data_IF_747300594217
#
_entry.id   IF_747300594217
#
_cell.length_a   1.000
_cell.length_b   1.000
_cell.length_c   1.000
_cell.angle_alpha   90.00
_cell.angle_beta   90.00
_cell.angle_gamma   90.00
#
_symmetry.space_group_name_H-M   'P 1'
#
loop_
_entity.id
_entity.type
_entity.pdbx_description
1 polymer ?
#
# COMPACT_ATOMS: atom_id res chain seq x y z
N UNK A 1 -72.21 -20.84 -16.86
CA UNK A 1 -71.26 -20.02 -16.04
C UNK A 1 -72.12 -20.17 -14.17
N UNK A 2 -71.00 -20.54 -13.83
CA UNK A 2 -71.26 -20.81 -12.53
C UNK A 2 -70.07 -21.72 -11.61
N UNK A 3 -68.99 -21.06 -11.60
CA UNK A 3 -68.05 -22.03 -10.89
C UNK A 3 -68.32 -22.23 -9.72
N UNK A 4 -68.58 -23.82 -9.28
CA UNK A 4 -69.15 -24.58 -8.08
C UNK A 4 -67.19 -24.33 -7.30
N UNK A 5 -67.24 -23.37 -6.35
CA UNK A 5 -66.38 -23.27 -5.47
C UNK A 5 -65.72 -24.20 -5.55
N UNK A 6 -64.45 -24.60 -5.20
CA UNK A 6 -63.35 -25.52 -4.73
C UNK A 6 -63.67 -25.45 -3.51
N UNK A 7 -64.72 -26.35 -2.74
CA UNK A 7 -64.61 -26.08 -1.06
C UNK A 7 -63.20 -26.88 -0.53
N UNK A 8 -62.80 -25.60 -0.22
CA UNK A 8 -61.34 -26.27 0.30
C UNK A 8 -61.69 -27.15 1.36
N UNK A 9 -60.94 -28.31 1.35
CA UNK A 9 -61.40 -29.66 2.17
C UNK A 9 -60.80 -29.19 3.20
N UNK A 10 -61.60 -29.84 4.68
CA UNK A 10 -60.56 -29.38 5.63
C UNK A 10 -58.97 -30.50 6.22
N UNK A 11 -58.83 -31.16 5.03
CA UNK A 11 -57.55 -32.04 5.22
C UNK A 11 -56.82 -30.53 4.11
N UNK A 12 -57.36 -30.12 3.25
CA UNK A 12 -56.01 -28.72 2.60
C UNK A 12 -56.12 -28.06 3.63
N UNK A 13 -56.93 -27.56 4.21
CA UNK A 13 -56.82 -26.38 5.00
C UNK A 13 -55.98 -26.61 6.00
N UNK A 14 -55.97 -28.23 6.98
CA UNK A 14 -54.77 -28.27 7.63
C UNK A 14 -53.56 -28.72 7.01
N UNK A 15 -53.23 -29.41 5.70
CA UNK A 15 -52.07 -28.99 5.22
C UNK A 15 -51.32 -27.82 5.27
N UNK A 16 -52.26 -26.90 4.63
CA UNK A 16 -51.87 -25.31 4.81
C UNK A 16 -51.71 -24.78 6.37
N UNK A 17 -52.44 -24.95 6.87
CA UNK A 17 -51.93 -24.41 8.80
C UNK A 17 -50.31 -25.39 9.31
N UNK A 18 -50.67 -26.78 8.83
CA UNK A 18 -48.94 -27.11 8.92
C UNK A 18 -47.47 -27.06 8.20
N UNK A 19 -48.19 -26.38 6.98
CA UNK A 19 -46.86 -25.76 6.20
C UNK A 19 -47.02 -24.53 6.96
N UNK A 20 -47.43 -23.50 6.96
CA UNK A 20 -47.10 -22.49 7.81
C UNK A 20 -46.76 -22.13 9.31
N UNK A 21 -47.37 -23.73 10.21
CA UNK A 21 -46.42 -24.09 11.00
C UNK A 21 -45.49 -24.63 10.86
N UNK A 22 -44.62 -24.60 10.03
CA UNK A 22 -43.61 -25.66 9.77
C UNK A 22 -42.04 -24.21 8.97
N UNK A 23 -42.70 -23.18 8.91
CA UNK A 23 -41.70 -21.83 8.77
C UNK A 23 -40.65 -21.47 9.88
N UNK A 24 -40.61 -22.34 10.50
CA UNK A 24 -39.93 -22.08 11.98
C UNK A 24 -38.74 -22.36 11.18
N UNK A 25 -38.58 -23.35 10.26
CA UNK A 25 -37.09 -23.39 9.25
C UNK A 25 -36.84 -22.46 8.77
N UNK A 26 -37.01 -20.92 8.58
CA UNK A 26 -36.60 -19.79 8.28
C UNK A 26 -35.93 -19.31 9.42
N UNK A 27 -36.66 -18.92 10.30
CA UNK A 27 -36.60 -18.77 11.82
C UNK A 27 -35.24 -18.85 11.90
N UNK A 28 -34.88 -20.44 12.17
CA UNK A 28 -33.49 -21.10 12.57
C UNK A 28 -33.06 -20.88 11.60
N UNK A 29 -32.89 -20.48 10.40
CA UNK A 29 -31.50 -20.20 9.64
C UNK A 29 -31.58 -19.02 9.45
N UNK A 30 -32.32 -18.07 9.88
CA UNK A 30 -31.91 -16.84 10.06
C UNK A 30 -31.02 -16.77 11.40
N UNK A 31 -31.45 -17.20 12.25
CA UNK A 31 -30.86 -17.07 14.00
C UNK A 31 -29.88 -17.78 13.70
N UNK A 32 -29.33 -18.32 13.19
CA UNK A 32 -28.32 -19.35 12.90
C UNK A 32 -27.21 -18.28 11.74
N UNK A 33 -27.84 -17.53 10.87
CA UNK A 33 -26.97 -16.52 10.28
C UNK A 33 -27.08 -15.38 10.84
N UNK A 34 -27.95 -14.72 11.85
CA UNK A 34 -27.36 -14.19 12.70
C UNK A 34 -26.69 -14.10 13.99
N UNK A 35 -26.02 -14.93 14.45
CA UNK A 35 -25.55 -16.02 15.04
C UNK A 35 -23.92 -16.00 14.72
N UNK A 36 -23.65 -16.28 13.42
CA UNK A 36 -22.90 -16.15 12.22
C UNK A 36 -22.22 -14.31 12.27
N UNK A 37 -23.12 -14.05 12.17
CA UNK A 37 -22.71 -12.73 11.55
C UNK A 37 -22.50 -11.98 13.12
N UNK A 38 -22.33 -12.77 14.24
CA UNK A 38 -22.20 -12.04 15.59
C UNK A 38 -23.19 -10.69 16.03
N UNK A 39 -24.52 -10.92 15.47
CA UNK A 39 -25.78 -9.68 15.90
C UNK A 39 -26.35 -10.81 16.90
N UNK A 40 -26.13 -11.50 17.26
CA UNK A 40 -27.14 -12.55 18.67
C UNK A 40 -25.95 -14.09 18.78
N UNK A 41 -25.88 -14.06 20.26
CA UNK A 41 -25.49 -15.28 20.33
C UNK A 41 -26.40 -16.63 20.47
N UNK A 42 -25.42 -17.55 20.43
CA UNK A 42 -26.50 -18.61 20.06
C UNK A 42 -27.58 -19.41 21.11
N UNK A 43 -26.65 -19.08 22.44
CA UNK A 43 -27.97 -18.96 23.66
C UNK A 43 -29.41 -18.12 23.36
N UNK A 44 -28.76 -16.73 22.83
CA UNK A 44 -30.33 -15.87 23.08
C UNK A 44 -31.34 -16.67 21.39
N UNK A 45 -30.36 -16.94 20.62
CA UNK A 45 -31.18 -18.01 19.53
C UNK A 45 -31.90 -19.29 20.05
N UNK A 46 -31.38 -20.18 20.69
CA UNK A 46 -32.05 -20.96 21.19
C UNK A 46 -32.64 -20.24 22.07
N UNK A 47 -33.07 -19.47 22.43
CA UNK A 47 -34.61 -18.86 23.54
C UNK A 47 -35.50 -17.99 22.71
N UNK A 48 -35.07 -17.95 21.77
CA UNK A 48 -36.24 -17.26 20.32
C UNK A 48 -36.43 -18.39 19.97
N UNK A 49 -36.01 -19.39 19.79
CA UNK A 49 -36.06 -21.02 19.31
C UNK A 49 -37.54 -21.55 20.46
N UNK A 50 -36.83 -21.55 21.67
CA UNK A 50 -38.02 -22.13 22.35
C UNK A 50 -39.19 -21.06 22.86
N UNK A 51 -39.47 -20.12 21.99
CA UNK A 51 -40.74 -19.49 22.03
C UNK A 51 -41.04 -19.21 23.44
N UNK A 52 -40.00 -19.16 24.46
CA UNK A 52 -39.89 -18.40 25.98
C UNK A 52 -40.12 -17.12 26.21
N UNK A 53 -41.34 -16.50 26.18
CA UNK A 53 -41.40 -14.97 26.57
C UNK A 53 -41.29 -13.95 25.37
N UNK A 54 -41.86 -12.89 25.58
CA UNK A 54 -42.11 -11.52 25.02
C UNK A 54 -40.96 -10.34 25.40
N UNK A 55 -40.22 -11.19 26.26
CA UNK A 55 -38.83 -10.10 26.76
C UNK A 55 -37.90 -9.78 25.75
N UNK A 56 -37.60 -8.30 25.56
CA UNK A 56 -36.76 -8.06 24.79
C UNK A 56 -34.97 -8.38 24.96
N UNK A 57 -34.40 -9.90 24.23
CA UNK A 57 -33.47 -10.21 23.94
C UNK A 57 -32.54 -9.23 23.96
N UNK A 58 -31.65 -8.74 25.04
CA UNK A 58 -30.66 -7.73 24.75
C UNK A 58 -29.25 -8.60 24.75
N UNK A 59 -28.93 -7.98 23.04
CA UNK A 59 -27.70 -8.49 22.28
C UNK A 59 -26.50 -8.70 23.47
N UNK A 60 -25.79 -9.54 23.83
CA UNK A 60 -24.85 -9.74 25.23
C UNK A 60 -23.45 -10.31 24.23
N UNK A 61 -23.76 -9.96 22.69
CA UNK A 61 -22.09 -10.24 22.21
C UNK A 61 -21.21 -10.11 23.18
N UNK A 62 -20.07 -11.12 23.14
CA UNK A 62 -18.83 -10.56 23.87
C UNK A 62 -18.40 -9.26 23.24
N UNK A 63 -17.42 -8.29 23.92
CA UNK A 63 -17.41 -7.14 23.37
C UNK A 63 -16.14 -7.60 22.12
N UNK A 64 -16.07 -7.10 21.15
CA UNK A 64 -14.81 -7.66 20.16
C UNK A 64 -13.40 -7.84 20.81
N UNK A 65 -12.69 -8.44 21.05
CA UNK A 65 -11.63 -9.01 21.04
C UNK A 65 -10.83 -8.73 19.92
N UNK A 66 -10.54 -7.46 19.81
CA UNK A 66 -9.15 -7.42 18.29
C UNK A 66 -7.98 -8.50 18.94
N UNK A 67 -7.65 -8.88 18.07
CA UNK A 67 -6.58 -10.01 18.01
C UNK A 67 -5.48 -8.69 18.66
N UNK A 68 -4.88 -9.32 19.90
CA UNK A 68 -3.59 -8.52 20.64
C UNK A 68 -2.19 -8.86 19.77
N UNK A 69 -1.96 -8.17 18.58
CA UNK A 69 -0.54 -8.26 18.08
C UNK A 69 0.30 -8.31 19.25
N UNK A 70 1.25 -8.52 19.78
CA UNK A 70 2.28 -8.38 20.52
C UNK A 70 3.01 -7.31 20.48
N UNK A 71 3.59 -6.85 22.14
CA UNK A 71 3.81 -5.49 21.80
C UNK A 71 5.56 -5.29 21.29
N UNK A 72 5.67 -4.06 20.38
CA UNK A 72 7.35 -4.34 19.83
C UNK A 72 8.49 -3.95 21.32
N UNK A 73 8.85 -5.56 20.98
CA UNK A 73 9.96 -5.19 21.92
C UNK A 73 11.06 -4.93 21.24
N UNK A 74 11.55 -4.17 20.78
CA UNK A 74 12.82 -3.72 19.81
C UNK A 74 13.63 -2.80 21.03
N UNK A 75 14.89 -3.15 21.49
CA UNK A 75 15.92 -2.45 21.98
C UNK A 75 16.74 -1.47 21.47
N UNK A 76 16.15 -0.39 22.34
CA UNK A 76 16.55 0.86 21.98
C UNK A 76 17.54 1.57 21.83
N UNK A 77 18.74 0.65 23.22
CA UNK A 77 19.63 1.24 23.16
C UNK A 77 20.67 0.46 22.45
N UNK A 78 20.77 -1.08 22.10
CA UNK A 78 21.21 -1.43 21.03
C UNK A 78 20.91 -1.34 19.83
N UNK A 79 19.98 -0.78 19.22
CA UNK A 79 19.96 -0.19 17.97
C UNK A 79 20.52 1.07 18.14
N UNK A 80 20.44 2.05 18.91
CA UNK A 80 21.53 3.49 19.23
C UNK A 80 22.93 2.45 19.01
N UNK A 81 23.05 1.15 19.88
CA UNK A 81 24.67 1.36 19.47
C UNK A 81 25.11 0.52 17.91
N UNK A 82 24.60 0.07 17.53
CA UNK A 82 24.15 -0.54 15.97
C UNK A 82 24.25 0.76 15.02
N UNK A 83 23.60 1.66 15.14
CA UNK A 83 23.43 2.50 14.82
C UNK A 83 24.99 3.56 14.57
N UNK A 84 24.96 3.44 15.84
CA UNK A 84 26.62 4.37 15.71
C UNK A 84 27.56 3.33 15.05
N UNK A 85 28.43 1.93 15.37
CA UNK A 85 28.91 1.52 14.33
C UNK A 85 28.68 1.21 13.19
N UNK A 86 27.80 1.55 12.39
CA UNK A 86 27.46 2.14 11.44
C UNK A 86 27.03 0.09 10.78
N UNK A 87 26.25 -0.91 11.75
CA UNK A 87 26.17 -1.79 11.00
C UNK A 87 25.58 -2.26 10.30
N UNK A 88 26.20 -3.20 8.94
CA UNK A 88 25.39 -3.32 7.83
C UNK A 88 24.53 -4.48 8.01
N UNK A 89 24.02 -5.26 9.33
CA UNK A 89 23.24 -6.23 9.17
C UNK A 89 21.78 -4.91 9.68
N UNK A 90 21.53 -3.67 10.08
CA UNK A 90 20.73 -3.14 10.36
C UNK A 90 19.88 -2.34 9.12
N UNK A 91 19.25 -2.73 8.46
CA UNK A 91 18.60 -2.37 7.39
C UNK A 91 17.33 -1.44 8.05
N UNK A 92 16.77 -2.24 9.22
CA UNK A 92 15.01 -1.39 9.35
C UNK A 92 15.25 -1.51 10.77
N UNK A 93 14.47 -0.09 11.22
CA UNK A 93 14.52 0.59 12.63
C UNK A 93 13.27 0.62 13.08
N UNK A 94 12.72 -0.18 13.30
CA UNK A 94 11.16 0.02 14.01
C UNK A 94 10.82 0.00 15.50
N UNK A 95 9.91 1.27 15.36
CA UNK A 95 9.72 1.97 16.77
C UNK A 95 8.39 1.78 16.73
N UNK A 96 7.57 1.11 15.71
CA UNK A 96 5.47 1.21 15.77
C UNK A 96 5.80 1.15 17.23
N UNK A 97 4.47 1.66 17.69
CA UNK A 97 3.52 1.78 18.87
C UNK A 97 4.03 1.49 19.77
N UNK A 98 5.84 2.47 20.01
CA UNK A 98 6.30 2.88 21.29
C UNK A 98 6.60 3.99 21.97
N UNK A 99 5.18 3.64 22.59
CA UNK A 99 4.88 5.26 23.19
C UNK A 99 5.46 5.65 24.41
N UNK A 100 6.28 4.99 24.91
CA UNK A 100 6.80 5.17 26.80
C UNK A 100 8.16 4.86 26.14
N UNK A 101 8.70 4.92 25.02
CA UNK A 101 10.04 5.88 24.89
C UNK A 101 10.39 7.44 24.57
N UNK A 102 11.19 7.31 25.76
CA UNK A 102 11.75 8.83 25.69
C UNK A 102 12.15 9.45 24.89
N UNK A 103 11.61 10.78 24.63
CA UNK A 103 12.13 11.50 23.39
C UNK A 103 13.52 12.07 23.28
N UNK A 104 14.38 12.16 24.14
CA UNK A 104 15.79 12.00 24.10
C UNK A 104 16.42 10.54 23.71
N UNK A 105 15.66 9.43 23.52
CA UNK A 105 16.46 8.85 23.35
C UNK A 105 15.66 8.36 21.64
N UNK A 106 14.87 9.34 20.78
CA UNK A 106 14.83 9.04 19.78
C UNK A 106 15.57 10.04 18.91
N UNK A 107 15.64 11.20 19.17
CA UNK A 107 17.07 12.03 18.92
C UNK A 107 18.32 11.85 18.81
N UNK A 108 18.31 10.71 19.98
CA UNK A 108 19.96 10.12 19.44
C UNK A 108 19.72 8.84 18.37
N UNK A 109 18.90 7.90 18.46
CA UNK A 109 18.61 7.45 17.25
C UNK A 109 18.76 7.90 15.76
N UNK A 110 17.79 9.58 15.78
CA UNK A 110 18.28 10.27 14.35
C UNK A 110 18.97 10.74 14.17
N UNK A 111 19.85 11.30 15.22
CA UNK A 111 21.08 11.42 15.18
C UNK A 111 22.17 10.84 14.37
N UNK A 112 21.70 9.79 15.42
CA UNK A 112 23.21 8.19 14.91
C UNK A 112 23.06 8.08 13.35
N UNK A 113 21.36 7.95 12.58
CA UNK A 113 20.71 7.53 11.49
C UNK A 113 21.94 8.75 10.78
N UNK A 114 22.10 10.01 10.83
CA UNK A 114 23.04 10.94 9.95
C UNK A 114 23.95 10.33 9.21
N UNK A 115 24.58 9.60 9.49
CA UNK A 115 25.93 9.17 9.66
C UNK A 115 25.85 7.80 9.06
N UNK A 116 24.82 6.84 9.16
CA UNK A 116 24.50 5.40 8.66
C UNK A 116 24.34 5.31 7.37
N UNK A 117 24.84 4.16 6.76
CA UNK A 117 25.01 3.72 5.51
C UNK A 117 23.75 2.32 4.24
N UNK A 118 23.33 2.01 5.71
CA UNK A 118 22.81 1.08 5.01
C UNK A 118 21.27 0.63 6.01
N UNK A 119 20.87 1.62 6.91
CA UNK A 119 19.66 1.84 7.20
C UNK A 119 18.67 2.11 5.79
N UNK A 120 17.56 1.17 5.43
CA UNK A 120 16.92 1.45 4.40
C UNK A 120 15.66 2.33 4.89
N UNK A 121 14.93 1.38 5.93
CA UNK A 121 13.95 1.69 6.27
C UNK A 121 13.48 2.49 8.30
N UNK A 122 12.82 3.46 7.75
CA UNK A 122 12.66 3.74 9.35
C UNK A 122 11.09 3.77 9.44
N UNK A 123 10.77 3.25 10.99
CA UNK A 123 9.50 3.55 11.19
C UNK A 123 8.76 3.98 12.40
N UNK A 124 8.55 5.03 12.78
CA UNK A 124 7.74 5.24 14.04
C UNK A 124 6.28 5.67 13.97
N UNK A 125 5.44 4.95 13.50
CA UNK A 125 4.15 4.76 13.57
C UNK A 125 3.28 4.91 15.24
N UNK A 126 2.75 5.98 15.34
CA UNK A 126 1.89 5.51 16.65
C UNK A 126 2.76 6.02 17.89
N UNK A 127 3.60 6.86 17.98
CA UNK A 127 4.59 6.84 18.75
C UNK A 127 4.26 8.53 19.63
N UNK A 128 3.28 9.36 19.06
CA UNK A 128 2.58 10.51 19.93
C UNK A 128 3.70 11.58 19.55
N UNK A 129 4.49 11.45 18.48
CA UNK A 129 5.72 12.36 18.11
C UNK A 129 4.87 13.53 18.01
N UNK A 130 5.96 14.90 18.13
CA UNK A 130 5.27 16.61 17.83
C UNK A 130 6.64 16.44 17.03
N UNK A 131 6.66 17.84 16.19
CA UNK A 131 7.43 18.53 15.27
C UNK A 131 9.16 18.46 15.99
N UNK A 132 8.70 19.01 16.89
CA UNK A 132 10.09 19.29 17.99
C UNK A 132 11.36 17.71 18.36
N UNK A 133 10.50 16.84 18.39
CA UNK A 133 10.68 15.58 18.68
C UNK A 133 11.44 15.10 17.80
N UNK A 134 11.34 15.34 16.38
CA UNK A 134 11.82 14.68 15.26
C UNK A 134 12.49 15.47 14.17
N UNK A 135 12.88 16.79 15.10
CA UNK A 135 13.37 17.70 13.93
C UNK A 135 14.37 17.62 13.48
N UNK A 136 15.59 16.60 14.20
CA UNK A 136 16.12 15.86 13.74
C UNK A 136 16.61 15.32 11.98
N UNK A 137 15.23 14.48 12.10
CA UNK A 137 14.90 13.59 11.04
C UNK A 137 14.96 14.33 9.61
N UNK A 138 14.81 15.93 9.49
CA UNK A 138 15.30 16.64 8.13
C UNK A 138 17.21 16.90 7.73
N UNK A 139 17.53 16.67 8.74
CA UNK A 139 18.90 17.04 8.68
C UNK A 139 19.37 15.12 8.34
N UNK A 140 18.86 14.42 8.86
CA UNK A 140 18.53 12.97 8.33
C UNK A 140 18.27 12.72 6.90
N UNK A 141 17.44 13.45 5.99
CA UNK A 141 16.89 13.10 4.72
C UNK A 141 17.62 13.88 4.13
N UNK A 142 18.26 15.41 4.40
CA UNK A 142 19.37 15.65 3.43
C UNK A 142 21.19 15.74 3.07
N UNK A 143 21.16 14.61 4.45
CA UNK A 143 22.86 13.77 4.38
C UNK A 143 22.54 12.46 4.18
N UNK A 144 21.42 11.58 4.12
CA UNK A 144 21.72 10.25 4.35
C UNK A 144 21.24 10.39 2.95
N UNK A 145 21.52 8.94 2.12
CA UNK A 145 21.49 8.55 0.98
C UNK A 145 21.07 7.13 0.99
N UNK A 146 21.14 5.99 2.13
CA UNK A 146 20.65 4.78 2.18
C UNK A 146 19.32 4.81 2.17
N UNK A 147 18.04 5.86 3.31
CA UNK A 147 17.11 5.73 3.19
C UNK A 147 15.79 6.04 2.48
N UNK A 148 15.27 4.82 2.09
CA UNK A 148 14.44 4.58 1.27
C UNK A 148 13.22 4.09 1.46
N UNK A 149 12.77 4.16 2.84
CA UNK A 149 11.23 4.45 3.25
C UNK A 149 11.15 5.04 4.77
N UNK A 150 10.60 5.72 5.01
CA UNK A 150 9.98 6.51 5.93
C UNK A 150 8.24 6.38 6.37
N UNK A 151 7.98 5.61 7.37
CA UNK A 151 6.77 5.78 8.51
C UNK A 151 6.77 6.50 9.37
N UNK A 152 5.76 7.48 8.90
CA UNK A 152 5.36 8.84 10.08
C UNK A 152 3.57 8.46 10.73
N UNK A 153 3.43 7.50 10.71
CA UNK A 153 1.63 7.51 10.63
C UNK A 153 1.22 7.56 11.90
N UNK A 154 0.57 8.48 12.41
CA UNK A 154 -0.61 7.97 13.58
C UNK A 154 0.10 9.03 14.69
N UNK A 155 0.86 9.89 14.07
CA UNK A 155 1.43 11.28 15.18
C UNK A 155 0.80 12.33 14.97
N UNK A 156 1.50 13.45 15.81
CA UNK A 156 0.83 14.59 15.88
C UNK A 156 1.84 16.25 14.73
N UNK A 157 2.17 15.10 13.84
CA UNK A 157 3.35 16.13 13.44
C UNK A 157 2.57 17.57 12.32
N UNK A 158 3.07 18.39 12.20
CA UNK A 158 2.19 19.33 11.45
C UNK A 158 2.64 19.34 9.72
N UNK A 159 1.83 19.92 9.11
CA UNK A 159 2.36 20.32 7.63
C UNK A 159 3.20 20.96 7.61
N UNK A 160 3.83 22.27 8.31
CA UNK A 160 5.32 22.60 7.76
C UNK A 160 6.01 22.03 8.13
N UNK A 161 6.29 20.82 9.03
CA UNK A 161 7.49 19.71 8.98
C UNK A 161 7.06 18.66 8.05
N UNK A 162 6.26 18.50 7.11
CA UNK A 162 6.28 17.46 6.45
C UNK A 162 6.66 18.56 5.14
N UNK A 163 6.58 19.96 4.84
CA UNK A 163 7.05 20.80 3.86
C UNK A 163 8.67 20.99 3.74
N UNK A 164 9.11 20.61 5.04
CA UNK A 164 10.65 20.32 5.28
C UNK A 164 11.43 19.44 4.85
N UNK A 165 10.64 18.02 5.04
CA UNK A 165 11.06 17.27 5.16
C UNK A 165 10.93 16.48 3.60
N UNK A 166 10.22 17.19 2.94
CA UNK A 166 9.96 16.87 1.34
C UNK A 166 10.95 17.74 0.81
N UNK A 167 10.94 19.10 0.80
CA UNK A 167 12.08 20.57 0.74
C UNK A 167 13.64 19.12 0.60
N UNK A 168 13.46 18.86 2.32
CA UNK A 168 15.13 18.10 1.95
C UNK A 168 15.21 16.59 1.15
N UNK A 169 14.05 16.23 1.02
CA UNK A 169 13.94 14.62 -0.03
C UNK A 169 14.70 15.05 -1.38
N UNK A 170 14.41 16.62 -1.48
CA UNK A 170 14.73 16.74 -2.85
C UNK A 170 16.15 16.93 -3.20
N UNK A 171 17.04 16.74 -2.02
CA UNK A 171 18.33 16.64 -2.30
C UNK A 171 19.80 15.75 -2.83
N UNK A 172 18.68 14.30 -2.45
CA UNK A 172 19.60 13.50 -3.08
C UNK A 172 18.18 12.32 -3.82
N UNK A 173 17.04 12.63 -4.08
CA UNK A 173 15.69 11.97 -4.22
C UNK A 173 16.01 10.45 -4.12
N UNK A 174 16.94 10.07 -3.12
CA UNK A 174 16.75 8.46 -2.53
C UNK A 174 15.37 7.72 -1.82
N UNK A 175 14.45 8.78 -1.12
CA UNK A 175 13.28 8.40 -0.75
C UNK A 175 12.71 8.01 -1.86
N UNK A 176 11.91 6.88 -1.35
CA UNK A 176 11.09 6.10 -2.07
C UNK A 176 9.34 6.04 -1.88
N UNK A 177 9.46 5.73 -0.36
CA UNK A 177 8.25 5.84 0.23
C UNK A 177 8.04 6.56 1.15
N UNK A 178 7.15 7.85 0.99
CA UNK A 178 7.08 8.35 3.12
C UNK A 178 5.44 8.27 3.07
N UNK A 179 4.71 7.66 4.41
CA UNK A 179 3.78 7.16 5.18
C UNK A 179 3.58 8.46 6.08
N UNK A 180 2.86 9.08 6.09
CA UNK A 180 1.92 10.32 6.95
C UNK A 180 0.87 10.39 6.69
N UNK A 181 0.27 9.23 6.96
CA UNK A 181 -1.33 9.34 7.14
C UNK A 181 -2.06 9.19 8.66
N UNK A 182 -3.03 9.61 8.24
CA UNK A 182 -3.61 9.84 10.23
C UNK A 182 -2.37 10.68 11.34
N UNK A 183 -2.28 11.60 11.01
CA UNK A 183 -2.25 12.83 11.76
C UNK A 183 -3.05 13.13 12.66
N UNK A 184 -2.69 13.74 14.29
CA UNK A 184 -3.77 14.42 15.03
C UNK A 184 -4.13 15.75 14.90
N UNK A 185 -3.42 16.12 13.61
CA UNK A 185 -2.76 17.66 13.25
C UNK A 185 -3.67 17.71 11.72
N UNK A 186 -4.63 18.45 11.77
CA UNK A 186 -5.00 18.87 9.82
C UNK A 186 -4.21 19.80 9.48
N UNK A 187 -3.28 19.51 8.11
CA UNK A 187 -2.68 20.46 7.53
C UNK A 187 -3.23 21.56 7.17
N UNK A 188 -2.59 23.03 6.97
CA UNK A 188 -3.10 24.16 6.61
C UNK A 188 -2.94 24.06 4.84
N UNK A 189 -4.00 24.87 4.23
CA UNK A 189 -4.44 24.85 2.82
C UNK A 189 -2.73 25.32 2.33
N UNK A 190 -2.32 26.31 3.27
CA UNK A 190 -0.68 26.66 2.73
C UNK A 190 0.44 25.69 2.75
N UNK A 191 0.96 24.86 3.76
CA UNK A 191 1.46 23.97 3.90
C UNK A 191 1.20 23.07 2.81
N UNK A 192 -0.09 22.36 2.78
CA UNK A 192 -0.56 21.05 1.84
C UNK A 192 -0.24 21.86 0.27
N UNK A 193 -0.08 23.10 -0.37
CA UNK A 193 0.43 23.52 -1.15
C UNK A 193 2.30 23.45 -1.69
N UNK A 194 2.76 23.75 -0.32
CA UNK A 194 4.13 23.59 -0.52
C UNK A 194 4.75 22.07 -0.18
N UNK A 195 4.09 21.37 0.30
CA UNK A 195 4.18 19.75 -0.03
C UNK A 195 3.81 19.19 -1.17
N UNK A 196 2.94 19.65 -1.77
CA UNK A 196 2.55 19.68 -3.39
C UNK A 196 3.82 19.74 -4.33
N UNK A 197 4.06 21.43 -3.86
CA UNK A 197 5.43 21.56 -4.91
C UNK A 197 6.58 20.26 -4.84
N UNK A 198 6.80 20.71 -3.33
CA UNK A 198 7.89 19.42 -3.34
C UNK A 198 7.80 18.50 -3.68
N UNK A 199 6.53 17.55 -3.63
CA UNK A 199 6.85 16.61 -4.05
C UNK A 199 6.71 16.78 -5.66
N UNK A 200 6.16 17.28 -6.24
CA UNK A 200 5.85 17.62 -7.95
C UNK A 200 7.57 17.51 -8.30
N UNK A 201 8.31 18.19 -7.66
CA UNK A 201 9.65 18.64 -8.41
C UNK A 201 10.26 17.21 -7.94
N UNK A 202 10.26 16.26 -6.88
CA UNK A 202 11.32 15.10 -6.84
C UNK A 202 10.56 14.04 -7.37
N UNK A 203 11.76 13.55 -8.22
CA UNK A 203 11.44 12.15 -9.13
C UNK A 203 11.97 10.78 -8.68
N UNK A 204 12.32 10.75 -7.34
CA UNK A 204 12.77 9.97 -6.43
C UNK A 204 11.24 9.00 -5.43
N UNK A 205 10.74 9.44 -5.31
CA UNK A 205 9.49 9.34 -4.64
C UNK A 205 8.07 8.35 -5.52
N UNK A 206 8.16 7.24 -5.20
CA UNK A 206 7.22 6.27 -6.08
C UNK A 206 6.09 6.01 -5.01
N UNK A 207 5.96 6.43 -3.71
CA UNK A 207 4.55 6.32 -2.96
C UNK A 207 4.41 7.21 -2.12
N UNK A 208 3.59 7.87 -1.85
CA UNK A 208 3.73 9.17 -0.84
C UNK A 208 2.28 8.67 -0.43
N UNK A 209 1.96 8.63 0.83
CA UNK A 209 0.59 8.48 1.61
C UNK A 209 0.54 9.61 2.55
N UNK A 210 -0.11 10.56 2.34
CA UNK A 210 -0.57 12.08 2.90
C UNK A 210 -2.01 12.12 2.48
N UNK A 211 -2.76 12.75 3.83
CA UNK A 211 -4.02 12.77 3.49
C UNK A 211 -4.25 14.56 2.78
N UNK A 212 -4.26 14.24 1.44
CA UNK A 212 -4.33 15.98 1.21
C UNK A 212 -5.93 16.65 1.42
N UNK A 213 -6.16 17.58 1.48
CA UNK A 213 -7.46 18.38 1.67
C UNK A 213 -8.12 19.01 0.33
N UNK A 214 -7.41 19.56 -0.33
CA UNK A 214 -7.40 19.56 -1.74
C UNK A 214 -7.40 18.65 -2.92
N UNK A 215 -8.34 18.85 -3.79
CA UNK A 215 -8.09 17.94 -4.86
C UNK A 215 -7.52 17.69 -5.75
N UNK A 216 -6.84 19.04 -6.02
CA UNK A 216 -5.64 19.45 -7.00
C UNK A 216 -4.17 19.18 -6.29
N UNK A 217 -4.04 19.07 -5.36
CA UNK A 217 -2.91 18.36 -4.61
C UNK A 217 -3.28 16.52 -4.91
N UNK A 218 -3.99 15.93 -4.59
CA UNK A 218 -4.23 14.47 -4.83
C UNK A 218 -3.83 14.03 -6.26
N UNK A 219 -4.20 14.84 -7.46
CA UNK A 219 -3.93 14.62 -8.65
C UNK A 219 -2.79 15.06 -9.28
N UNK A 220 -2.30 15.85 -8.42
CA UNK A 220 -1.06 16.05 -8.96
C UNK A 220 0.49 15.12 -7.89
N UNK A 221 0.30 14.81 -6.95
CA UNK A 221 0.74 14.08 -6.56
C UNK A 221 0.62 12.64 -6.91
N UNK A 222 -0.46 12.11 -6.95
CA UNK A 222 -0.47 10.86 -8.24
C UNK A 222 0.27 10.99 -9.41
N UNK A 223 -0.01 12.06 -10.51
CA UNK A 223 0.55 12.01 -11.47
C UNK A 223 2.18 12.33 -11.32
N UNK A 224 2.66 12.86 -10.18
CA UNK A 224 4.14 12.62 -9.90
C UNK A 224 4.76 11.51 -9.68
N UNK A 225 4.06 10.69 -9.03
CA UNK A 225 4.26 9.05 -8.47
C UNK A 225 4.33 8.57 -9.73
N UNK A 226 3.27 8.69 -10.38
CA UNK A 226 3.44 7.46 -11.75
C UNK A 226 4.17 8.14 -12.74
N UNK A 227 4.52 9.23 -13.07
CA UNK A 227 5.93 9.54 -13.69
C UNK A 227 6.87 8.70 -12.75
N UNK A 228 7.28 9.01 -11.72
CA UNK A 228 8.86 8.51 -11.04
C UNK A 228 8.43 7.15 -11.22
N UNK A 229 7.39 6.49 -11.10
CA UNK A 229 7.30 4.98 -11.55
C UNK A 229 7.50 4.73 -12.79
N UNK A 230 6.88 5.19 -13.74
CA UNK A 230 7.59 4.89 -15.22
C UNK A 230 8.75 5.14 -15.41
N UNK A 231 9.71 5.99 -14.83
CA UNK A 231 11.29 6.96 -14.96
C UNK A 231 11.78 4.93 -14.74
N UNK A 232 11.58 5.03 -12.98
CA UNK A 232 12.03 3.85 -12.40
C UNK A 232 12.14 2.47 -13.24
N UNK A 233 10.79 2.32 -14.15
CA UNK A 233 10.89 0.91 -15.22
C UNK A 233 11.35 1.36 -16.19
N UNK A 234 12.10 2.02 -16.69
CA UNK A 234 12.48 2.33 -17.97
C UNK A 234 13.65 2.57 -17.30
N UNK A 235 14.88 3.16 -16.45
CA UNK A 235 16.01 2.98 -15.94
C UNK A 235 15.87 1.19 -15.91
N UNK A 236 15.30 0.77 -15.52
CA UNK A 236 15.40 -1.28 -14.93
C UNK A 236 15.43 -1.76 -16.19
N UNK A 237 15.30 -1.08 -17.35
CA UNK A 237 14.88 -1.50 -19.16
C UNK A 237 16.23 -1.43 -19.19
N UNK A 238 16.98 -0.22 -19.48
CA UNK A 238 18.13 0.23 -19.96
C UNK A 238 19.34 -0.25 -19.35
N UNK A 239 18.77 -0.32 -18.05
CA UNK A 239 20.15 -1.42 -17.29
C UNK A 239 20.16 -2.63 -17.58
N UNK A 240 18.91 -3.89 -18.07
CA UNK A 240 19.00 -4.96 -18.12
C UNK A 240 19.67 -4.95 -19.72
N UNK A 241 19.42 -4.23 -20.74
CA UNK A 241 19.43 -3.85 -21.87
C UNK A 241 21.45 -4.18 -22.11
N UNK A 242 22.23 -2.93 -21.11
CA UNK A 242 23.13 -2.59 -21.06
C UNK A 242 24.17 -3.90 -20.53
N UNK A 243 23.32 -4.58 -19.34
CA UNK A 243 24.26 -6.01 -19.10
C UNK A 243 23.94 -7.08 -20.38
N UNK A 244 22.78 -7.26 -20.75
CA UNK A 244 23.09 -8.44 -21.94
C UNK A 244 24.13 -8.00 -22.84
N UNK A 245 24.13 -6.94 -23.26
CA UNK A 245 25.06 -6.09 -24.24
C UNK A 245 26.87 -6.48 -23.92
N UNK A 246 26.87 -6.31 -21.80
CA UNK A 246 27.95 -6.89 -21.93
C UNK A 246 28.26 -8.38 -21.34
N UNK A 247 27.21 -9.10 -21.36
CA UNK A 247 26.97 -10.60 -21.61
C UNK A 247 27.61 -10.75 -22.64
N UNK A 248 26.94 -10.73 -23.94
CA UNK A 248 27.12 -10.72 -24.99
C UNK A 248 28.45 -10.33 -25.38
N UNK A 249 29.29 -9.51 -25.40
CA UNK A 249 30.62 -9.37 -25.75
C UNK A 249 31.58 -9.78 -24.57
N UNK A 250 31.70 -10.07 -23.70
CA UNK A 250 31.99 -11.08 -23.17
C UNK A 250 32.07 -12.80 -23.61
N UNK A 251 30.95 -13.35 -24.23
CA UNK A 251 31.00 -14.29 -24.86
C UNK A 251 31.89 -14.34 -26.18
N UNK A 252 31.41 -13.01 -27.09
CA UNK A 252 32.65 -13.09 -28.09
C UNK A 252 34.12 -12.59 -27.61
N UNK A 253 34.54 -12.43 -26.84
CA UNK A 253 35.93 -12.40 -26.44
C UNK A 253 36.65 -13.67 -25.87
N UNK A 254 35.68 -14.70 -25.44
CA UNK A 254 36.35 -16.00 -24.76
C UNK A 254 35.94 -16.88 -25.88
N UNK A 255 35.38 -16.57 -27.19
CA UNK A 255 35.33 -17.44 -27.99
C UNK A 255 36.23 -17.81 -29.23
N UNK A 256 37.14 -17.10 -28.88
CA UNK A 256 38.16 -17.95 -29.89
C UNK A 256 39.21 -18.84 -29.92
N UNK A 257 38.95 -19.42 -28.49
CA UNK A 257 40.27 -20.81 -27.65
C UNK A 257 38.91 -22.14 -27.86
N UNK A 258 38.51 -22.71 -28.75
CA UNK A 258 38.06 -23.89 -28.61
C UNK A 258 37.53 -24.31 -30.39
N UNK A 259 38.28 -24.19 -31.26
CA UNK A 259 38.44 -24.54 -32.77
C UNK A 259 39.21 -25.65 -32.69
N UNK A 260 39.40 -26.68 -32.46
CA UNK A 260 40.53 -27.63 -32.41
C UNK A 260 40.16 -28.52 -31.20
N UNK A 261 38.96 -29.90 -31.86
CA UNK A 261 39.04 -31.30 -30.70
C UNK A 261 37.78 -31.87 -30.85
N UNK A 262 36.62 -31.88 -32.11
CA UNK A 262 35.33 -32.63 -32.24
C UNK A 262 35.64 -33.36 -33.39
N UNK A 263 36.36 -33.93 -34.67
CA UNK A 263 36.75 -34.31 -35.49
C UNK A 263 37.78 -35.72 -35.52
N UNK A 264 37.72 -36.44 -34.44
CA UNK A 264 38.26 -37.83 -34.27
C UNK A 264 37.57 -38.62 -33.13
N UNK A 265 36.35 -39.40 -33.47
CA UNK A 265 35.55 -40.54 -32.98
C UNK A 265 34.45 -40.94 -33.89
N UNK A 266 34.64 -41.03 -35.23
CA UNK A 266 33.65 -42.29 -36.10
C UNK A 266 34.60 -42.83 -37.14
N UNK A 267 34.47 -43.81 -36.68
CA UNK A 267 35.08 -45.56 -37.00
C UNK A 267 35.58 -46.32 -35.61
N UNK A 268 35.24 -47.57 -35.89
CA UNK A 268 35.30 -49.07 -35.52
C UNK A 268 35.00 -48.33 -33.75
N UNK A 269 34.01 -49.54 -33.77
CA UNK A 269 33.91 -50.69 -33.19
C UNK A 269 32.35 -51.66 -33.58
N UNK A 270 31.81 -51.91 -34.77
CA UNK A 270 30.53 -53.13 -34.40
C UNK A 270 31.36 -54.56 -34.25
N UNK A 271 30.34 -55.18 -33.54
CA UNK A 271 30.43 -56.47 -33.19
C UNK A 271 30.73 -57.19 -31.54
N UNK A 272 29.70 -57.07 -30.96
CA UNK A 272 28.94 -58.77 -30.49
C UNK A 272 29.90 -59.31 -29.90
N UNK A 273 29.59 -59.62 -28.42
CA UNK A 273 29.62 -60.80 -27.99
C UNK A 273 27.92 -60.71 -26.96
N UNK A 274 27.61 -62.00 -26.91
CA UNK A 274 26.38 -62.27 -26.14
C UNK A 274 26.06 -62.97 -24.43
N UNK A 275 25.39 -63.31 -24.18
CA UNK A 275 25.02 -63.82 -22.95
C UNK A 275 25.40 -63.27 -21.63
N UNK A 276 24.83 -63.15 -20.19
CA UNK A 276 23.32 -63.60 -20.20
C UNK A 276 23.25 -63.41 -18.81
N UNK A 277 21.92 -63.60 -18.46
CA UNK A 277 21.58 -63.56 -17.57
C UNK A 277 20.74 -62.83 -16.20
N UNK A 278 19.77 -63.30 -15.94
CA UNK A 278 18.70 -63.05 -14.42
C UNK A 278 18.88 -61.40 -14.24
N UNK A 279 17.09 -60.94 -14.34
CA UNK A 279 15.82 -60.95 -13.57
C UNK A 279 16.42 -60.00 -12.25
N UNK A 280 15.62 -59.38 -11.93
CA UNK A 280 14.48 -58.98 -11.23
C UNK A 280 13.53 -58.41 -11.52
N UNK A 281 11.92 -58.31 -11.68
CA UNK A 281 10.54 -57.79 -11.58
C UNK A 281 10.52 -56.62 -10.71
N UNK A 282 10.01 -55.87 -11.40
CA UNK A 282 8.54 -54.55 -10.78
C UNK A 282 8.67 -53.27 -11.39
N UNK A 283 7.89 -52.98 -12.55
CA UNK A 283 6.70 -52.90 -13.07
C UNK A 283 5.47 -52.82 -11.71
N UNK A 284 5.15 -52.15 -11.96
CA UNK A 284 3.90 -50.97 -12.63
C UNK A 284 3.14 -50.45 -11.17
N UNK A 285 2.54 -48.91 -12.10
CA UNK A 285 2.13 -47.93 -12.79
C UNK A 285 1.45 -47.21 -12.33
N UNK A 286 1.00 -45.65 -12.99
CA UNK A 286 0.06 -44.67 -13.62
C UNK A 286 -1.29 -44.48 -12.12
N UNK A 287 -1.41 -43.44 -11.92
CA UNK A 287 -2.68 -42.67 -13.17
C UNK A 287 -2.66 -41.41 -12.23
N UNK A 288 -2.80 -40.10 -12.25
CA UNK A 288 -3.55 -39.01 -13.55
C UNK A 288 -2.93 -38.00 -14.05
N UNK A 289 -3.10 -37.69 -15.20
CA UNK A 289 -3.04 -36.52 -15.59
C UNK A 289 -4.74 -36.04 -15.66
N UNK A 290 -4.75 -34.48 -15.38
CA UNK A 290 -6.01 -34.43 -16.67
C UNK A 290 -5.64 -32.50 -16.42
N UNK A 291 -5.37 -32.61 -18.14
CA UNK A 291 -4.93 -31.31 -18.76
C UNK A 291 -6.86 -30.18 -19.14
N UNK A 292 -6.91 -29.46 -19.13
CA UNK A 292 -7.48 -28.57 -19.36
C UNK A 292 -7.25 -26.93 -19.69
N UNK A 293 -6.70 -26.74 -21.19
CA UNK A 293 -6.71 -25.71 -21.87
C UNK A 293 -7.42 -24.77 -22.43
N UNK A 294 -7.42 -23.79 -22.00
CA UNK A 294 -8.06 -22.38 -22.71
C UNK A 294 -7.08 -21.42 -22.78
N UNK A 295 -6.52 -20.73 -24.16
CA UNK A 295 -6.19 -19.84 -24.75
C UNK A 295 -5.85 -18.82 -24.01
N UNK A 296 -4.69 -18.56 -25.20
CA UNK A 296 -3.72 -17.18 -24.83
C UNK A 296 -4.64 -16.08 -25.47
N UNK A 297 -4.80 -14.65 -24.84
CA UNK A 297 -4.84 -13.50 -25.57
C UNK A 297 -3.72 -12.47 -24.73
N UNK A 298 -2.90 -11.95 -25.59
CA UNK A 298 -2.29 -10.92 -25.21
C UNK A 298 -2.63 -10.01 -26.06
N UNK A 299 -3.54 -8.29 -25.33
CA UNK A 299 -3.36 -7.40 -26.02
C UNK A 299 -2.86 -6.29 -25.18
N UNK A 300 -2.16 -5.34 -26.25
CA UNK A 300 -1.32 -4.23 -25.81
C UNK A 300 -2.69 -3.30 -26.09
N UNK A 301 -3.58 -2.05 -25.29
CA UNK A 301 -3.90 -0.90 -25.93
C UNK A 301 -3.31 -0.61 -26.95
N UNK A 302 -3.65 0.20 -28.37
CA UNK A 302 -3.33 0.81 -29.33
C UNK A 302 -3.54 1.80 -29.32
N UNK A 303 -2.89 2.47 -29.84
CA UNK A 303 -2.42 4.08 -29.57
C UNK A 303 -3.50 4.58 -31.10
N UNK A 304 -4.46 5.28 -30.76
CA UNK A 304 -5.00 6.01 -32.39
C UNK A 304 -4.69 7.82 -31.87
N UNK A 305 -3.71 7.58 -33.16
CA UNK A 305 -3.34 8.79 -33.82
C UNK A 305 -4.36 9.17 -34.99
N UNK A 306 -4.81 10.10 -34.84
CA UNK A 306 -5.15 11.06 -35.92
C UNK A 306 -4.75 12.60 -36.11
N UNK A 307 -3.69 12.93 -36.77
CA UNK A 307 -3.39 14.08 -37.48
C UNK A 307 -4.47 14.83 -38.32
N UNK A 308 -4.85 15.63 -37.87
CA UNK A 308 -5.49 16.56 -39.29
C UNK A 308 -5.01 18.27 -39.32
N UNK A 309 -3.65 18.58 -39.76
CA UNK A 309 -4.04 20.28 -40.24
C UNK A 309 -3.73 21.41 -39.68
N UNK A 310 -2.95 22.23 -40.08
CA UNK A 310 -2.86 23.52 -39.91
C UNK A 310 -3.43 24.29 -40.81
N UNK A 311 -3.54 25.73 -40.12
CA UNK A 311 -3.89 26.70 -40.68
C UNK A 311 -3.51 27.82 -40.01
N UNK A 312 -3.19 28.74 -40.67
CA UNK A 312 -2.30 29.77 -39.96
C UNK A 312 -3.55 30.91 -40.11
N UNK A 313 -3.48 31.88 -39.31
CA UNK A 313 -4.24 33.61 -39.57
C UNK A 313 -4.32 34.41 -38.55
N UNK A 314 -3.16 35.29 -38.49
CA UNK A 314 -3.40 36.78 -38.19
C UNK A 314 -4.19 37.26 -36.74
N UNK A 315 -2.83 38.49 -36.79
CA UNK A 315 -3.01 39.54 -34.97
C UNK A 315 -4.35 40.76 -35.74
N UNK A 316 -5.49 40.56 -34.49
CA UNK A 316 -5.82 41.98 -34.51
C UNK A 316 -5.44 42.09 -32.89
N UNK A 317 -4.62 43.59 -32.68
CA UNK A 317 -4.32 44.48 -31.97
C UNK A 317 -5.83 45.15 -31.38
N UNK A 318 -6.68 44.99 -30.50
CA UNK A 318 -6.68 46.19 -29.78
C UNK A 318 -6.82 46.34 -27.99
N UNK A 319 -6.49 47.49 -27.82
CA UNK A 319 -6.16 47.83 -26.62
C UNK A 319 -7.38 48.43 -25.80
N UNK A 320 -7.83 48.36 -24.50
CA UNK A 320 -7.87 49.60 -23.79
C UNK A 320 -8.19 49.05 -22.42
N UNK A 321 -7.25 49.94 -21.65
CA UNK A 321 -8.06 49.94 -20.07
C UNK A 321 -7.83 49.33 -18.91
N UNK A 322 -6.57 48.88 -18.22
CA UNK A 322 -6.66 48.82 -17.03
C UNK A 322 -7.05 49.80 -15.74
N UNK A 323 -8.07 49.40 -14.83
CA UNK A 323 -9.05 49.86 -13.41
C UNK A 323 -8.62 48.87 -12.91
N UNK A 324 -7.52 49.23 -11.81
CA UNK A 324 -6.84 48.19 -10.14
C UNK A 324 -8.45 48.24 -9.16
N UNK A 325 -8.75 46.77 -8.97
CA UNK A 325 -10.15 46.47 -7.81
C UNK A 325 -9.27 47.33 -6.69
N UNK A 326 -11.10 47.93 -6.10
CA UNK A 326 -10.63 48.59 -4.51
C UNK A 326 -10.70 47.72 -3.74
N UNK A 327 -9.31 48.26 -2.68
CA UNK A 327 -9.24 47.90 -1.54
C UNK A 327 -10.37 48.19 -0.13
N UNK A 328 -11.15 47.36 0.13
CA UNK A 328 -12.18 47.54 1.27
C UNK A 328 -10.61 47.53 2.77
N UNK A 329 -10.96 48.74 2.97
CA UNK A 329 -10.02 49.08 4.62
C UNK A 329 -11.28 49.06 5.57
N UNK A 330 -11.34 47.79 6.12
CA UNK A 330 -12.55 48.47 7.26
C UNK A 330 -11.57 49.11 8.73
N UNK A 331 -11.97 50.36 9.12
CA UNK A 331 -11.04 50.76 9.89
C UNK A 331 -11.83 50.56 11.31
N UNK A 332 -10.47 49.98 12.35
CA UNK A 332 -10.62 49.67 13.65
C UNK A 332 -11.02 51.20 13.97
N UNK A 333 -12.25 51.84 14.36
CA UNK A 333 -12.07 53.06 15.66
C UNK A 333 -11.71 52.55 17.23
N UNK A 334 -10.69 52.88 17.96
CA UNK A 334 -10.15 52.74 18.90
C UNK A 334 -10.90 53.83 19.85
N UNK A 335 -12.06 53.76 20.83
CA UNK A 335 -11.85 54.64 21.51
C UNK A 335 -12.40 53.74 22.91
N UNK A 336 -11.70 53.97 23.64
CA UNK A 336 -11.85 54.07 24.88
C UNK A 336 -12.43 53.23 25.83
N UNK A 337 -11.57 52.77 27.06
CA UNK A 337 -11.64 52.38 28.59
C UNK A 337 -11.97 53.29 29.31
N UNK A 338 -12.94 53.59 30.09
CA UNK A 338 -12.36 53.89 31.76
C UNK A 338 -12.34 52.59 32.57
N UNK A 339 -11.46 53.06 33.56
CA UNK A 339 -11.71 52.35 34.74
C UNK A 339 -12.75 52.65 35.60
N UNK A 340 -13.00 51.53 37.14
CA UNK A 340 -13.61 51.19 38.24
C UNK A 340 -14.99 51.92 38.45
N UNK A 341 -15.44 50.96 38.92
CA UNK A 341 -16.03 50.79 40.86
C UNK A 341 -15.89 49.38 40.95
#
# INVERSE_FOLDING_TARGET
MTEVDEIMTDADLEAALDDLNNDDGDVTELLKLMNEHRMISWEEAEQIMAGSESAPVKSSLPPQTRPSEPDNDTDIDMTIYKLKNNDSSLKLVNLNNMKRTPVPQIKRILEAMKNHEYVERLQLANMGLYDNDIAELINVVENNTSLKCINLETNYLSGEFFTKLFQAALVHETLEEVKAVNQGVSFSTVAEKEMIKAIFANHGLLKVSVNFRLPEGRHKVEQATLRNGEIRRVMRRKAAEEAKKTTTLEKDKNGDNNTKDKEKKKITTLEKDKNGDNNTKNKENEEKKSVVKTKDNSAAPRILGAEIKEEDEEKQQNGKNDKPMTVYKKSINSKTAPFSK
#
